data_IF_350273057848
#
_entry.id   IF_350273057848
#
_cell.length_a   1.000
_cell.length_b   1.000
_cell.length_c   1.000
_cell.angle_alpha   90.00
_cell.angle_beta   90.00
_cell.angle_gamma   90.00
#
_symmetry.space_group_name_H-M   'P 1'
#
loop_
_entity.id
_entity.type
_entity.pdbx_description
1 polymer ?
#
# COMPACT_ATOMS: atom_id res chain seq x y z
N UNK A 1 6.79 -3.17 -11.43
CA UNK A 1 6.82 -4.62 -11.20
C UNK A 1 6.31 -5.59 -11.72
N UNK A 2 5.99 -6.22 -12.32
CA UNK A 2 5.05 -7.46 -13.09
C UNK A 2 4.24 -8.03 -12.00
N UNK A 3 2.79 -8.12 -12.43
CA UNK A 3 1.73 -9.35 -11.60
C UNK A 3 2.93 -9.99 -11.07
N UNK A 4 2.87 -10.88 -10.06
CA UNK A 4 3.30 -12.00 -9.70
C UNK A 4 2.62 -13.18 -9.95
N UNK A 5 3.32 -14.09 -10.33
CA UNK A 5 2.23 -15.23 -10.18
C UNK A 5 2.66 -16.44 -9.05
N UNK A 6 2.20 -17.11 -9.07
CA UNK A 6 2.51 -18.03 -7.25
C UNK A 6 3.63 -18.35 -6.99
N UNK A 7 4.50 -18.75 -8.22
CA UNK A 7 5.74 -18.94 -8.26
C UNK A 7 6.91 -17.68 -7.86
N UNK A 8 6.39 -16.80 -8.27
CA UNK A 8 6.88 -15.55 -8.03
C UNK A 8 6.72 -15.22 -6.30
N UNK A 9 5.38 -15.02 -5.48
CA UNK A 9 5.47 -15.52 -4.07
C UNK A 9 6.61 -15.84 -3.47
N UNK A 10 6.74 -17.00 -3.52
CA UNK A 10 7.96 -17.90 -3.63
C UNK A 10 9.01 -17.61 -3.67
N UNK A 11 9.50 -17.18 -4.71
CA UNK A 11 10.82 -16.56 -5.32
C UNK A 11 10.83 -15.09 -4.46
N UNK A 12 9.93 -14.46 -3.78
CA UNK A 12 10.13 -13.20 -2.99
C UNK A 12 10.70 -13.84 -1.75
N UNK A 13 9.77 -14.74 -1.09
CA UNK A 13 10.57 -15.20 0.05
C UNK A 13 11.75 -15.68 0.19
N UNK A 14 12.10 -16.78 -0.83
CA UNK A 14 13.69 -16.63 -1.09
C UNK A 14 14.67 -15.59 -0.84
N UNK A 15 14.22 -14.78 -1.74
CA UNK A 15 14.70 -13.36 -2.19
C UNK A 15 15.21 -12.81 -0.15
N UNK A 16 13.74 -13.08 0.27
CA UNK A 16 13.86 -12.30 1.52
C UNK A 16 14.61 -13.22 2.32
N UNK A 17 15.09 -14.27 2.13
CA UNK A 17 15.76 -15.18 3.32
C UNK A 17 14.73 -15.55 4.25
N UNK A 18 13.84 -15.91 4.12
CA UNK A 18 12.60 -16.86 4.78
C UNK A 18 12.76 -17.89 5.26
N UNK A 19 12.48 -18.66 6.01
CA UNK A 19 12.73 -20.03 6.72
C UNK A 19 11.48 -20.97 5.53
N UNK A 20 11.29 -21.41 4.41
CA UNK A 20 10.75 -21.79 3.54
C UNK A 20 10.61 -23.49 3.77
N UNK A 21 11.92 -24.16 4.13
CA UNK A 21 11.89 -25.44 4.17
C UNK A 21 11.32 -26.03 5.64
N UNK A 22 11.10 -25.28 6.82
CA UNK A 22 11.05 -25.61 7.62
C UNK A 22 9.74 -25.43 7.62
N UNK A 23 8.77 -26.27 8.90
CA UNK A 23 7.11 -26.58 9.04
C UNK A 23 6.66 -25.67 9.91
N UNK A 24 7.62 -24.44 9.51
CA UNK A 24 6.60 -23.44 10.46
C UNK A 24 6.28 -22.20 9.08
N UNK A 25 4.62 -22.26 9.44
CA UNK A 25 4.26 -20.92 8.28
C UNK A 25 4.66 -19.70 8.28
N UNK A 26 4.81 -19.03 7.00
CA UNK A 26 5.60 -17.49 6.37
C UNK A 26 4.78 -17.04 5.80
N UNK A 27 4.35 -15.93 5.80
CA UNK A 27 3.92 -14.82 5.25
C UNK A 27 4.05 -14.19 3.98
N UNK A 28 4.34 -13.82 3.12
CA UNK A 28 5.05 -13.06 2.23
C UNK A 28 3.37 -12.21 1.69
N UNK A 29 3.90 -10.40 1.68
CA UNK A 29 2.86 -9.31 1.28
C UNK A 29 3.78 -8.93 0.16
N UNK A 30 3.43 -9.11 -1.08
CA UNK A 30 4.00 -8.30 -2.22
C UNK A 30 3.24 -6.90 -3.08
N UNK A 31 3.49 -6.00 -2.79
CA UNK A 31 2.79 -4.82 -3.19
C UNK A 31 3.57 -4.01 -4.37
N UNK A 32 2.68 -4.95 -5.26
CA UNK A 32 3.14 -4.08 -6.75
C UNK A 32 2.55 -2.65 -7.27
N UNK A 33 2.61 -2.59 -8.28
CA UNK A 33 2.11 -1.12 -8.95
C UNK A 33 0.52 -1.11 -8.85
N UNK A 34 0.25 -2.31 -9.51
CA UNK A 34 -1.66 -3.01 -10.11
C UNK A 34 -1.81 -3.73 -9.12
N UNK A 35 -1.22 -4.65 -8.41
CA UNK A 35 -1.93 -5.47 -7.27
C UNK A 35 -1.38 -5.90 -6.04
N UNK A 36 -1.84 -6.48 -5.01
CA UNK A 36 -0.92 -6.85 -4.33
C UNK A 36 -1.05 -8.19 -4.05
N UNK A 37 -0.10 -9.34 -3.48
CA UNK A 37 -0.36 -10.80 -3.48
C UNK A 37 0.14 -11.28 -2.06
N UNK A 38 -0.66 -12.05 -1.62
CA UNK A 38 -0.77 -12.34 0.07
C UNK A 38 -0.19 -14.00 -0.45
N UNK A 39 0.95 -14.61 0.05
CA UNK A 39 1.39 -15.89 0.31
C UNK A 39 1.41 -16.77 1.37
N UNK A 40 1.31 -17.76 2.19
CA UNK A 40 1.56 -18.58 3.01
C UNK A 40 2.14 -19.88 2.52
N UNK A 41 3.55 -19.59 3.44
CA UNK A 41 4.45 -20.48 2.56
C UNK A 41 5.22 -21.67 4.05
N UNK A 42 4.77 -22.98 3.70
CA UNK A 42 5.35 -24.04 4.73
C UNK A 42 6.09 -25.21 3.89
N UNK A 43 7.15 -25.37 4.30
CA UNK A 43 7.71 -26.57 3.94
C UNK A 43 8.17 -26.52 2.50
N UNK A 44 8.85 -25.36 2.10
CA UNK A 44 8.71 -25.05 0.38
C UNK A 44 8.05 -25.02 -0.01
N UNK A 45 6.14 -25.13 -0.25
CA UNK A 45 5.07 -25.02 -0.75
C UNK A 45 4.18 -23.83 -0.24
N UNK A 46 3.51 -23.81 -0.93
CA UNK A 46 2.39 -22.40 -1.05
C UNK A 46 1.02 -23.41 -0.83
N UNK A 47 0.93 -23.02 0.92
CA UNK A 47 -0.59 -23.47 1.41
C UNK A 47 -1.49 -22.06 0.98
N UNK A 48 -1.16 -20.84 0.77
CA UNK A 48 -2.63 -20.10 0.45
C UNK A 48 -1.84 -19.18 -0.48
N UNK A 49 -2.74 -18.75 -1.43
CA UNK A 49 -1.80 -17.10 -1.86
C UNK A 49 -3.23 -16.64 -2.34
N UNK A 50 -3.11 -15.67 -3.15
CA UNK A 50 -4.60 -14.48 -3.09
C UNK A 50 -3.86 -13.06 -3.62
N UNK A 51 -4.71 -12.75 -4.60
CA UNK A 51 -4.22 -11.44 -5.34
C UNK A 51 -5.29 -10.45 -5.82
N UNK A 52 -5.06 -9.30 -5.17
CA UNK A 52 -6.03 -8.32 -5.38
C UNK A 52 -5.93 -6.96 -5.97
N UNK A 53 -6.35 -6.31 -6.76
CA UNK A 53 -6.41 -5.09 -7.81
C UNK A 53 -6.34 -3.99 -6.95
N UNK A 54 -5.12 -3.88 -5.84
CA UNK A 54 -5.24 -2.83 -5.27
C UNK A 54 -3.72 -2.55 -4.90
N UNK A 55 -2.60 -1.87 -4.92
CA UNK A 55 -1.32 -1.56 -5.27
C UNK A 55 -1.00 -0.05 -5.20
N UNK A 56 -0.08 0.56 -5.81
CA UNK A 56 0.74 1.88 -5.58
C UNK A 56 -0.06 2.53 -6.28
N UNK A 57 -0.58 2.32 -7.74
CA UNK A 57 -1.54 2.99 -8.41
C UNK A 57 -2.69 3.61 -7.99
N UNK A 58 -3.55 2.31 -6.83
CA UNK A 58 -4.54 2.52 -6.57
C UNK A 58 -4.38 3.56 -5.05
N UNK A 59 -3.07 3.42 -4.17
CA UNK A 59 -2.66 4.61 -3.49
C UNK A 59 -2.39 6.16 -4.51
N UNK A 60 -1.73 5.97 -5.62
CA UNK A 60 -1.77 7.29 -6.05
C UNK A 60 -3.04 8.09 -6.26
N UNK A 61 -3.71 7.06 -6.56
CA UNK A 61 -5.37 7.71 -6.96
C UNK A 61 -6.12 8.25 -5.93
N UNK A 62 -6.23 7.58 -4.97
CA UNK A 62 -6.42 7.81 -3.87
C UNK A 62 -6.20 9.18 -3.23
N UNK A 63 -4.66 9.56 -3.23
CA UNK A 63 -4.42 10.78 -2.85
C UNK A 63 -4.48 11.65 -3.81
N UNK A 64 -4.80 11.24 -4.82
CA UNK A 64 -5.05 12.63 -5.93
C UNK A 64 -6.88 12.78 -5.99
N UNK A 65 -7.45 11.37 -5.18
CA UNK A 65 -9.10 12.12 -4.88
C UNK A 65 -8.89 12.65 -3.83
N UNK A 66 -7.88 12.31 -2.50
CA UNK A 66 -8.58 13.12 -1.38
C UNK A 66 -7.68 14.77 -1.34
N UNK A 67 -7.12 15.19 -2.25
CA UNK A 67 -6.13 16.60 -2.40
C UNK A 67 -7.78 17.06 -3.04
N UNK A 68 -8.24 16.57 -4.19
CA UNK A 68 -9.36 17.05 -4.68
C UNK A 68 -10.47 17.76 -3.89
N UNK A 69 -11.08 16.92 -3.09
CA UNK A 69 -12.05 16.60 -1.95
C UNK A 69 -11.99 17.33 -0.72
N UNK A 70 -10.74 17.41 -0.32
CA UNK A 70 -10.32 18.45 0.72
C UNK A 70 -9.59 19.61 0.66
N UNK A 71 -8.82 19.63 -0.41
CA UNK A 71 -7.98 20.79 -0.93
C UNK A 71 -8.66 21.51 -2.22
N UNK A 72 -9.42 21.31 -2.79
CA UNK A 72 -9.96 21.83 -3.83
C UNK A 72 -8.24 21.83 -5.20
N UNK A 73 -7.22 21.33 -5.06
CA UNK A 73 -6.08 21.10 -5.68
C UNK A 73 -6.12 19.78 -6.32
N UNK A 74 -6.02 20.15 -7.89
CA UNK A 74 -5.46 19.01 -8.57
C UNK A 74 -3.93 18.93 -8.42
N UNK A 75 -3.74 18.04 -8.22
CA UNK A 75 -2.06 17.54 -8.85
C UNK A 75 -2.11 16.08 -9.63
N UNK A 76 -0.71 16.02 -9.88
CA UNK A 76 -0.63 14.98 -10.97
C UNK A 76 0.00 13.70 -10.74
N UNK A 77 -0.10 12.58 -10.71
CA UNK A 77 0.42 11.12 -10.38
C UNK A 77 1.70 11.07 -9.94
N UNK A 78 3.07 11.94 -10.68
CA UNK A 78 4.04 12.34 -10.22
C UNK A 78 4.45 12.70 -8.96
N UNK A 79 3.13 13.92 -8.24
CA UNK A 79 3.41 14.22 -6.85
C UNK A 79 2.43 13.44 -5.80
N UNK A 80 1.83 12.83 -6.37
CA UNK A 80 1.10 12.00 -5.56
C UNK A 80 1.66 10.83 -5.08
N UNK A 81 2.78 10.43 -5.97
CA UNK A 81 3.57 9.68 -5.74
C UNK A 81 4.74 9.99 -4.75
N UNK A 82 5.27 10.89 -5.26
CA UNK A 82 6.49 11.74 -4.17
C UNK A 82 5.36 12.02 -2.33
N UNK A 83 4.40 12.21 -2.28
CA UNK A 83 3.63 11.97 -1.34
C UNK A 83 3.53 11.00 -0.38
N UNK A 84 3.48 9.87 -1.14
CA UNK A 84 3.31 8.59 -1.11
C UNK A 84 4.80 8.26 -0.19
N UNK A 85 5.53 8.16 -1.17
CA UNK A 85 7.42 8.18 -0.62
C UNK A 85 7.58 8.83 0.82
N UNK A 86 7.21 9.89 0.95
CA UNK A 86 8.00 10.95 1.69
C UNK A 86 6.87 10.77 3.15
N UNK A 87 5.58 10.66 2.90
CA UNK A 87 5.03 11.16 4.45
C UNK A 87 4.04 9.91 3.95
N UNK A 88 3.47 9.03 3.28
CA UNK A 88 3.20 8.31 3.27
C UNK A 88 2.83 6.96 4.11
N UNK A 89 1.94 6.71 5.27
CA UNK A 89 1.95 5.73 6.06
C UNK A 89 0.61 5.08 6.51
N UNK A 90 0.34 4.30 6.95
CA UNK A 90 -0.65 2.81 7.18
C UNK A 90 -1.11 3.69 8.25
N UNK A 91 -0.40 3.81 9.39
CA UNK A 91 -0.85 4.76 10.71
C UNK A 91 -0.72 5.97 10.81
N UNK A 92 -1.93 6.06 11.64
CA UNK A 92 -2.38 7.42 11.94
C UNK A 92 -1.01 7.73 13.13
N UNK A 93 -0.65 8.80 12.81
CA UNK A 93 0.30 9.23 13.99
C UNK A 93 0.10 9.39 15.15
N UNK A 94 0.42 8.80 16.53
CA UNK A 94 0.16 8.87 17.66
C UNK A 94 -0.08 10.33 18.33
N UNK A 95 0.71 11.22 18.02
CA UNK A 95 1.25 12.52 18.23
C UNK A 95 1.20 13.53 17.47
N UNK A 96 0.28 14.02 17.21
CA UNK A 96 -0.03 15.02 16.29
C UNK A 96 -0.79 14.91 14.47
N UNK A 97 0.73 15.84 13.88
CA UNK A 97 -0.08 15.69 12.24
C UNK A 97 1.01 14.83 11.48
N UNK A 98 2.28 14.64 12.65
CA UNK A 98 3.69 14.04 12.40
C UNK A 98 4.56 14.99 11.04
N UNK A 99 4.97 14.36 10.20
CA UNK A 99 5.70 15.02 9.50
C UNK A 99 4.89 15.60 8.45
N UNK A 100 5.64 16.94 7.81
CA UNK A 100 4.72 17.62 6.40
C UNK A 100 5.47 18.05 4.97
N UNK A 101 4.59 17.76 4.26
CA UNK A 101 5.65 18.60 3.15
C UNK A 101 4.67 19.34 2.31
N UNK A 102 5.51 20.41 1.87
CA UNK A 102 4.31 21.35 0.70
C UNK A 102 4.45 20.53 -0.36
N UNK A 103 2.88 20.82 -1.21
CA UNK A 103 2.77 20.05 -2.42
C UNK A 103 1.80 21.46 -3.45
N UNK A 104 2.47 21.53 -4.34
CA UNK A 104 2.10 22.22 -5.97
C UNK A 104 1.18 21.89 -6.52
N UNK A 105 0.03 22.32 -6.85
CA UNK A 105 -0.91 21.49 -7.71
C UNK A 105 -1.48 23.20 -8.24
N UNK A 106 -3.06 22.37 -9.55
CA UNK A 106 -3.94 23.67 -9.33
C UNK A 106 -4.55 23.45 -8.48
N UNK A 107 -5.02 25.01 -8.48
CA UNK A 107 -6.85 25.47 -7.43
C UNK A 107 -7.15 24.88 -8.80
N UNK A 108 -8.78 24.30 -8.04
CA UNK A 108 -9.47 24.21 -9.14
C UNK A 108 -10.61 24.94 -9.29
N UNK A 109 -10.98 26.26 -8.16
CA UNK A 109 -11.97 26.91 -8.22
C UNK A 109 -11.02 28.28 -9.04
N UNK A 110 -10.12 28.34 -8.96
CA UNK A 110 -9.80 29.84 -9.75
C UNK A 110 -8.63 29.56 -10.89
N UNK A 111 -8.07 27.74 -10.95
CA UNK A 111 -7.47 27.87 -12.06
C UNK A 111 -5.76 28.43 -12.08
N UNK A 112 -5.33 28.52 -10.89
CA UNK A 112 -3.83 28.86 -10.77
C UNK A 112 -2.79 27.98 -9.62
N UNK A 113 -1.76 28.25 -9.83
CA UNK A 113 -1.07 27.33 -9.11
C UNK A 113 -1.37 27.63 -7.15
N UNK A 114 -1.19 26.20 -7.01
CA UNK A 114 -1.65 26.88 -5.38
C UNK A 114 -0.47 25.95 -4.91
N UNK A 115 -0.14 26.16 -3.24
CA UNK A 115 1.03 25.53 -2.70
C UNK A 115 0.11 25.17 -1.57
N UNK A 116 0.00 23.58 -1.11
CA UNK A 116 -0.86 23.48 0.32
C UNK A 116 0.11 22.37 1.15
N UNK A 117 0.30 22.86 2.26
CA UNK A 117 1.06 21.92 3.23
C UNK A 117 0.23 20.52 3.61
N UNK A 118 0.90 19.32 3.58
CA UNK A 118 0.08 18.33 3.78
C UNK A 118 0.86 17.00 4.98
N UNK A 119 0.16 16.92 5.95
CA UNK A 119 0.58 16.02 7.18
C UNK A 119 0.57 14.69 6.54
N UNK A 120 1.52 14.25 7.61
CA UNK A 120 1.50 12.59 7.76
C UNK A 120 0.22 11.96 7.73
N UNK A 121 -0.80 12.49 8.84
CA UNK A 121 -1.96 12.15 8.89
C UNK A 121 -2.96 12.38 8.06
N UNK A 122 -2.81 13.68 7.55
CA UNK A 122 -3.55 13.19 6.26
C UNK A 122 -3.28 12.29 5.08
N UNK A 123 -1.88 12.54 4.87
CA UNK A 123 -1.96 10.67 4.14
C UNK A 123 -2.19 9.63 4.70
N UNK A 124 -2.20 9.68 5.35
CA UNK A 124 -2.95 8.33 5.91
C UNK A 124 -4.34 8.13 5.93
N UNK A 125 -4.79 9.24 6.26
CA UNK A 125 -6.81 9.40 5.71
C UNK A 125 -7.11 9.05 4.49
N UNK A 126 -6.08 9.52 3.48
CA UNK A 126 -6.31 9.69 2.05
C UNK A 126 -5.92 8.11 1.89
N UNK A 127 -5.00 7.25 2.41
CA UNK A 127 -4.65 6.07 1.61
C UNK A 127 -5.21 5.10 2.63
N UNK A 128 -5.95 5.16 3.42
CA UNK A 128 -7.22 4.58 4.58
C UNK A 128 -7.83 2.88 3.69
N UNK A 129 -8.41 3.94 2.68
CA UNK A 129 -9.31 2.71 1.49
C UNK A 129 -8.36 1.37 1.34
N UNK A 130 -7.18 1.89 0.11
CA UNK A 130 -6.43 1.03 -0.36
C UNK A 130 -5.77 0.20 0.72
N UNK A 131 -5.28 0.68 1.32
CA UNK A 131 -4.54 0.59 2.74
C UNK A 131 -5.58 -1.10 3.50
N UNK A 132 -6.81 -0.28 3.77
CA UNK A 132 -7.86 -1.45 4.04
C UNK A 132 -8.13 -2.44 3.39
N UNK A 133 -8.28 -2.60 2.17
CA UNK A 133 -7.86 -3.31 1.26
C UNK A 133 -7.08 -4.38 1.52
N UNK A 134 -6.17 -3.97 1.50
CA UNK A 134 -4.82 -4.49 1.70
C UNK A 134 -4.56 -6.08 3.14
N UNK A 135 -5.37 -4.94 3.94
CA UNK A 135 -5.52 -5.61 5.28
C UNK A 135 -6.74 -6.63 5.17
N UNK A 136 -7.38 -6.62 4.63
CA UNK A 136 -8.48 -7.34 4.53
C UNK A 136 -7.84 -8.89 3.79
N UNK A 137 -7.08 -8.41 2.65
CA UNK A 137 -6.42 -9.64 2.15
C UNK A 137 -5.45 -10.19 3.28
N UNK A 138 -4.83 -9.79 3.70
CA UNK A 138 -4.25 -10.67 4.67
C UNK A 138 -4.88 -11.10 5.84
N UNK A 139 -6.13 -9.98 6.21
CA UNK A 139 -6.78 -11.24 7.13
C UNK A 139 -7.26 -12.42 6.94
N UNK A 140 -7.86 -12.27 5.52
CA UNK A 140 -8.11 -13.78 4.79
C UNK A 140 -7.38 -14.83 4.57
N UNK A 141 -6.33 -14.18 4.24
CA UNK A 141 -5.34 -15.11 4.41
C UNK A 141 -4.96 -15.85 5.67
N UNK A 142 -5.13 -15.46 6.76
CA UNK A 142 -4.62 -15.70 8.19
C UNK A 142 -5.82 -16.61 8.43
N UNK A 143 -7.08 -16.30 7.89
CA UNK A 143 -8.35 -17.23 8.56
C UNK A 143 -7.85 -18.43 7.83
N UNK A 144 -7.61 -18.40 6.15
CA UNK A 144 -7.50 -20.00 5.05
C UNK A 144 -6.39 -20.83 5.35
N UNK A 145 -5.51 -19.94 6.55
CA UNK A 145 -4.27 -20.51 7.17
C UNK A 145 -4.76 -21.72 8.13
N UNK A 146 -4.42 -22.95 8.16
CA UNK A 146 -4.41 -24.44 9.02
C UNK A 146 -3.83 -23.40 10.63
N UNK A 147 -4.54 -23.84 11.51
CA UNK A 147 -4.33 -23.30 13.33
C UNK A 147 -2.66 -23.84 13.39
N UNK A 148 -2.45 -24.97 12.76
CA UNK A 148 -0.83 -25.53 12.80
C UNK A 148 0.15 -24.73 12.86
N UNK A 149 0.14 -23.82 11.62
CA UNK A 149 0.73 -22.88 11.23
C UNK A 149 1.38 -21.41 11.20
#
# INVERSE_FOLDING_TARGET
MCGLSVVSGGAAAIGADMPVTEPIGSMVVDIGGGTTEVAVLSLSGIVYSRSVRVGGDKMDEAIISYMRRNHNLLIGETTAERIKKDIGTARIPADGEGLSIDVKGRDLMQGVPREVRISERQAAEALAEPVSQIVEAVKVALEATPPEL
#
